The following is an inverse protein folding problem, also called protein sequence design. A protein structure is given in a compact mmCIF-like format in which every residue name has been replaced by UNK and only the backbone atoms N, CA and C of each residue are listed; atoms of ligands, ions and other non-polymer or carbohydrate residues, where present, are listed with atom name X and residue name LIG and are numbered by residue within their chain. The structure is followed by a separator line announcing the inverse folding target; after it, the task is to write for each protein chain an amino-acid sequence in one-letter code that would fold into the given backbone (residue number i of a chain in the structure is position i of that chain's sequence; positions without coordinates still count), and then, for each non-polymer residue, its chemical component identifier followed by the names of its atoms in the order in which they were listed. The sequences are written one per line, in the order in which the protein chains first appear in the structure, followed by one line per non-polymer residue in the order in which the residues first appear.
data_IF_732145589423
#
_entry.id   IF_732145589423
#
_cell.length_a   1.000
_cell.length_b   1.000
_cell.length_c   1.000
_cell.angle_alpha   90.00
_cell.angle_beta   90.00
_cell.angle_gamma   90.00
#
_symmetry.space_group_name_H-M   'P 1'
#
loop_
_entity.id
_entity.type
_entity.pdbx_description
1 polymer ?
#
# COMPACT_ATOMS: atom_id res chain seq x y z
N UNK A 1 -17.92 10.46 20.03
CA UNK A 1 -17.54 9.45 19.15
C UNK A 1 -16.80 9.18 18.15
N UNK A 2 -15.45 8.76 17.96
CA UNK A 2 -15.05 8.84 17.33
C UNK A 2 -15.13 7.20 16.65
N UNK A 3 -15.82 7.38 15.26
CA UNK A 3 -16.18 6.69 14.43
C UNK A 3 -15.41 5.66 14.36
N UNK A 4 -15.34 4.79 13.84
CA UNK A 4 -14.30 3.00 13.52
C UNK A 4 -13.83 4.24 12.30
N UNK A 5 -12.02 3.37 12.49
CA UNK A 5 -11.83 3.66 11.30
C UNK A 5 -12.22 3.05 8.93
N UNK A 6 -12.11 4.29 8.43
CA UNK A 6 -13.31 3.99 7.31
C UNK A 6 -12.13 2.51 6.87
N UNK A 7 -10.85 2.40 7.31
CA UNK A 7 -10.48 1.15 6.38
C UNK A 7 -9.48 0.43 8.31
N UNK A 8 -9.81 -0.77 8.69
CA UNK A 8 -8.92 -1.57 9.54
C UNK A 8 -7.58 -1.77 8.52
N UNK A 9 -7.20 -2.05 7.65
CA UNK A 9 -5.87 -2.56 7.34
C UNK A 9 -6.23 -1.93 5.74
N UNK A 10 -5.06 -0.97 5.34
CA UNK A 10 -4.64 -0.33 3.90
C UNK A 10 -3.25 -1.34 3.79
N UNK A 11 -2.96 -2.03 2.45
CA UNK A 11 -1.66 -2.21 1.90
C UNK A 11 -1.59 -1.21 0.99
N UNK A 12 -0.37 -1.57 1.03
CA UNK A 12 0.46 -0.41 -0.24
C UNK A 12 2.14 -0.93 -0.42
N UNK A 13 1.59 -1.08 -1.81
CA UNK A 13 2.66 -1.16 -2.86
C UNK A 13 3.25 -0.38 -3.41
N UNK A 14 4.24 0.09 -3.30
CA UNK A 14 5.14 1.53 -2.88
C UNK A 14 5.03 2.18 -1.96
N UNK A 15 5.90 2.14 -0.83
CA UNK A 15 5.69 3.83 0.18
C UNK A 15 6.33 5.01 -0.39
N UNK A 16 6.60 5.24 -1.49
CA UNK A 16 7.07 6.44 -2.20
C UNK A 16 6.86 7.71 -1.55
N UNK A 17 6.86 8.92 -2.53
CA UNK A 17 6.03 10.01 -2.27
C UNK A 17 4.36 9.90 -2.43
N UNK A 18 4.33 9.43 -3.22
CA UNK A 18 2.74 8.97 -3.80
C UNK A 18 2.46 8.31 -2.28
N UNK A 19 2.29 6.64 -2.58
CA UNK A 19 1.68 5.92 -1.52
C UNK A 19 1.85 6.19 -0.14
N UNK A 20 3.42 7.01 0.07
CA UNK A 20 3.26 7.21 1.61
C UNK A 20 2.57 8.80 1.99
N UNK A 21 2.64 9.62 0.99
CA UNK A 21 2.06 10.61 1.77
C UNK A 21 0.22 10.49 1.66
N UNK A 22 -0.25 9.26 0.66
CA UNK A 22 -1.88 8.89 1.23
C UNK A 22 -1.63 8.15 2.43
N UNK A 23 -0.95 7.35 2.62
CA UNK A 23 -0.86 6.41 4.72
C UNK A 23 -0.93 7.69 5.42
N UNK A 24 0.01 8.10 5.02
CA UNK A 24 0.18 9.32 6.51
C UNK A 24 -1.16 10.36 6.05
N UNK A 25 -1.98 10.88 5.26
CA UNK A 25 -2.85 11.35 5.30
C UNK A 25 -4.29 10.62 6.04
N UNK A 26 -4.12 9.44 5.50
CA UNK A 26 -5.23 8.49 6.27
C UNK A 26 -4.72 8.48 6.98
N UNK A 27 -3.91 8.09 8.06
CA UNK A 27 -3.64 8.44 9.54
C UNK A 27 -3.73 9.56 10.35
N UNK A 28 -3.46 10.84 9.60
CA UNK A 28 -3.81 12.05 10.01
C UNK A 28 -5.20 12.17 9.90
N UNK A 29 -6.19 11.77 9.49
CA UNK A 29 -7.22 11.87 9.38
C UNK A 29 -7.96 10.83 10.41
N UNK A 30 -7.64 10.01 11.12
CA UNK A 30 -7.89 8.53 11.97
C UNK A 30 -8.55 8.26 11.34
N UNK A 31 -8.03 7.93 9.81
CA UNK A 31 -9.64 6.59 9.26
C UNK A 31 -8.44 5.41 8.66
N UNK A 32 -7.71 4.99 9.23
CA UNK A 32 -6.95 3.78 9.06
C UNK A 32 -6.60 3.35 10.13
N UNK A 33 -6.71 1.82 10.56
CA UNK A 33 -6.08 1.25 12.00
C UNK A 33 -4.96 0.41 11.63
N UNK A 34 -4.15 0.40 10.53
CA UNK A 34 -2.82 -0.29 10.13
C UNK A 34 -2.86 -0.21 8.25
N UNK A 35 -1.69 0.32 8.38
CA UNK A 35 -0.74 0.54 7.35
C UNK A 35 0.46 -0.60 7.11
N UNK A 36 0.12 -1.47 5.81
CA UNK A 36 0.86 -2.71 5.93
C UNK A 36 1.69 -2.29 4.43
N UNK A 37 3.32 -2.65 4.09
CA UNK A 37 3.62 -2.23 3.31
C UNK A 37 4.67 -3.19 2.27
N UNK A 38 4.61 -3.00 1.01
CA UNK A 38 5.05 -3.79 0.27
C UNK A 38 6.27 -2.79 -0.58
N UNK A 39 7.61 -3.68 -0.92
CA UNK A 39 8.67 -2.54 -1.59
C UNK A 39 9.58 -3.29 -2.04
N UNK A 40 10.64 -2.88 -2.94
CA UNK A 40 11.68 -3.57 -4.01
C UNK A 40 12.66 -3.87 -2.61
N UNK A 41 12.75 -2.71 -1.73
CA UNK A 41 14.22 -2.96 -1.02
C UNK A 41 13.89 -2.68 0.72
N UNK A 42 14.49 -3.51 1.31
CA UNK A 42 14.38 -3.31 2.63
C UNK A 42 14.89 -1.70 3.12
N UNK A 43 15.64 -1.41 2.55
CA UNK A 43 16.26 0.30 3.02
C UNK A 43 15.11 1.24 2.70
N UNK A 44 14.51 1.49 1.67
CA UNK A 44 12.97 1.70 1.31
C UNK A 44 12.19 1.65 2.27
N UNK A 45 11.92 0.22 2.85
CA UNK A 45 10.77 -0.04 3.75
C UNK A 45 11.29 0.06 5.19
N UNK A 46 12.49 0.26 5.58
CA UNK A 46 12.70 0.42 6.78
C UNK A 46 12.89 1.88 6.76
N UNK A 47 13.31 2.50 6.31
CA UNK A 47 13.12 4.34 5.95
C UNK A 47 11.12 4.89 6.38
N UNK A 48 10.72 3.83 5.39
CA UNK A 48 9.08 4.01 5.78
C UNK A 48 8.50 3.87 6.90
N UNK A 49 9.02 3.20 7.54
CA UNK A 49 8.61 2.31 8.97
C UNK A 49 9.16 3.98 10.01
N UNK A 50 10.18 4.02 10.33
CA UNK A 50 10.94 5.07 10.56
C UNK A 50 10.27 6.38 10.41
N UNK A 51 9.46 6.80 9.06
CA UNK A 51 8.85 7.96 9.02
C UNK A 51 7.15 7.52 9.47
N UNK A 52 7.18 6.70 9.78
CA UNK A 52 5.45 6.55 10.31
C UNK A 52 4.62 6.25 9.41
N UNK A 53 5.17 5.86 8.02
CA UNK A 53 4.32 5.68 7.01
C UNK A 53 3.48 4.64 6.99
N UNK A 54 4.48 3.17 7.28
CA UNK A 54 3.92 1.92 7.41
C UNK A 54 3.89 2.09 9.11
N UNK A 55 2.80 1.13 9.59
CA UNK A 55 3.12 0.38 10.73
C UNK A 55 4.02 -1.08 10.73
N UNK A 56 3.94 -1.37 9.57
CA UNK A 56 4.81 -3.20 9.31
C UNK A 56 5.33 -3.23 8.14
N UNK A 57 5.86 -4.31 7.60
CA UNK A 57 6.49 -4.36 6.31
C UNK A 57 5.51 -6.37 6.17
N UNK A 58 4.90 -5.98 5.02
CA UNK A 58 4.06 -7.43 4.88
C UNK A 58 4.94 -8.39 4.45
N UNK A 59 4.80 -9.80 5.15
CA UNK A 59 5.35 -10.92 5.61
C UNK A 59 4.92 -11.93 4.25
N UNK A 60 3.55 -11.98 3.21
CA UNK A 60 2.60 -12.71 2.56
C UNK A 60 1.80 -12.01 1.84
N UNK A 61 2.38 -11.69 0.94
CA UNK A 61 1.16 -10.94 -0.12
C UNK A 61 -0.15 -11.36 -0.60
N UNK A 62 -0.43 -12.78 -0.70
CA UNK A 62 -1.97 -12.81 -0.70
C UNK A 62 -2.42 -12.69 0.97
N UNK A 63 -1.94 -13.08 2.11
CA UNK A 63 -2.74 -13.36 3.40
C UNK A 63 -2.89 -11.72 3.32
N UNK A 64 -1.95 -10.72 3.34
CA UNK A 64 -2.11 -9.16 3.30
C UNK A 64 -3.02 -8.67 2.71
N UNK A 65 -3.12 -8.53 1.15
CA UNK A 65 -4.50 -8.48 0.31
C UNK A 65 -5.76 -9.01 0.47
N UNK A 66 -5.71 -10.49 0.96
CA UNK A 66 -7.25 -11.19 1.41
C UNK A 66 -7.58 -10.24 2.49
N UNK A 67 -6.78 -9.93 3.74
CA UNK A 67 -7.43 -9.30 4.74
C UNK A 67 -7.25 -7.93 4.63
N UNK A 68 -7.10 -7.06 3.16
CA UNK A 68 -7.22 -5.76 3.38
C UNK A 68 -8.77 -5.50 3.02
N UNK A 69 -9.38 -4.11 3.45
CA UNK A 69 -10.29 -3.56 3.36
C UNK A 69 -9.46 -2.39 1.66
N UNK A 70 -8.61 -2.00 2.02
CA UNK A 70 -7.70 -1.54 0.82
C UNK A 70 -6.45 -1.35 0.41
N UNK A 71 -6.26 -1.89 -1.18
CA UNK A 71 -4.88 -2.17 -1.84
C UNK A 71 -4.61 -0.74 -2.45
N UNK A 72 -3.46 0.26 -2.50
CA UNK A 72 -2.71 0.72 -3.00
C UNK A 72 -1.98 -0.15 -3.72
N UNK A 73 -1.90 0.56 -5.40
CA UNK A 73 -0.73 -0.01 -5.94
C UNK A 73 -0.08 1.58 -6.48
N UNK A 74 0.87 1.88 -5.61
CA UNK A 74 1.85 2.94 -5.67
C UNK A 74 3.12 2.70 -6.84
N UNK A 75 3.57 1.99 -6.84
CA UNK A 75 4.49 1.78 -8.23
C UNK A 75 4.44 2.03 -9.13
N UNK A 76 5.65 2.00 -9.98
CA UNK A 76 6.00 2.28 -11.13
C UNK A 76 5.09 2.10 -12.26
N UNK A 77 4.43 2.15 -13.22
CA UNK A 77 3.57 1.63 -14.12
C UNK A 77 3.94 0.50 -14.58
N UNK A 78 5.28 0.59 -15.35
CA UNK A 78 5.63 -0.76 -15.77
C UNK A 78 5.37 -1.98 -14.83
N UNK A 79 5.16 -1.88 -13.32
CA UNK A 79 4.80 -2.67 -12.56
C UNK A 79 3.40 -3.09 -11.64
N UNK A 80 3.03 -2.00 -12.43
CA UNK A 80 1.27 -2.08 -11.60
C UNK A 80 0.39 -3.29 -12.16
N UNK A 81 0.98 -3.64 -13.64
CA UNK A 81 0.14 -4.91 -14.30
C UNK A 81 0.65 -6.36 -13.55
N UNK A 82 2.04 -6.10 -13.25
CA UNK A 82 2.68 -7.60 -12.71
C UNK A 82 1.79 -7.71 -11.53
N UNK A 83 1.86 -6.75 -10.23
CA UNK A 83 1.31 -6.23 -9.25
C UNK A 83 -0.24 -7.14 -8.81
N UNK A 84 -0.50 -6.28 -9.91
CA UNK A 84 -2.51 -6.58 -10.08
C UNK A 84 -2.42 -8.03 -10.41
N UNK A 85 -1.86 -8.38 -10.99
CA UNK A 85 -2.07 -10.19 -11.98
C UNK A 85 -1.82 -10.92 -10.50
N UNK A 86 -0.35 -10.66 -10.17
CA UNK A 86 -0.06 -11.60 -8.79
C UNK A 86 -1.25 -11.36 -7.41
N UNK A 87 -1.62 -9.96 -7.07
CA UNK A 87 -2.87 -10.32 -6.22
C UNK A 87 -4.22 -10.47 -6.46
N UNK A 88 -4.59 -10.46 -7.45
CA UNK A 88 -6.09 -10.07 -8.45
C UNK A 88 -6.27 -11.76 -7.74
N UNK A 89 -5.35 -13.24 -7.78
CA UNK A 89 -6.47 -14.22 -7.11
C UNK A 89 -6.57 -14.54 -5.72
N UNK A 90 -6.39 -13.28 -4.84
CA UNK A 90 -5.39 -13.22 -3.54
C UNK A 90 -6.72 -12.34 -2.85
N UNK A 91 -7.29 -11.75 -3.75
CA UNK A 91 -8.27 -10.52 -2.89
C UNK A 91 -9.37 -11.04 -2.15
N UNK A 92 -9.61 -10.08 -1.28
CA UNK A 92 -10.94 -10.90 -0.09
C UNK A 92 -11.91 -10.56 -1.00
N UNK A 93 -13.34 -10.73 -0.78
CA UNK A 93 -14.70 -10.47 -0.92
C UNK A 93 -15.32 -8.57 -1.22
N UNK A 94 -14.11 -8.18 -0.28
CA UNK A 94 -14.33 -6.57 0.14
C UNK A 94 -13.62 -5.63 0.43
N UNK A 95 -12.59 -6.17 -0.53
CA UNK A 95 -11.14 -5.50 -1.05
C UNK A 95 -11.11 -4.45 -2.09
N UNK A 96 -11.22 -3.22 -1.82
CA UNK A 96 -10.78 -2.67 -2.87
C UNK A 96 -9.89 -2.39 -3.43
N UNK A 97 -9.63 -2.27 -4.55
CA UNK A 97 -7.80 -2.08 -5.16
C UNK A 97 -7.94 -1.00 -5.94
N UNK A 98 -7.12 0.33 -5.72
CA UNK A 98 -6.64 1.38 -6.24
C UNK A 98 -5.36 1.61 -6.75
N UNK A 99 -4.95 2.60 -7.89
CA UNK A 99 -3.57 2.62 -8.62
C UNK A 99 -3.39 4.45 -8.04
N UNK A 100 -1.99 4.70 -8.06
CA UNK A 100 -1.79 5.56 -7.99
C UNK A 100 -0.52 5.91 -9.17
N UNK A 101 -0.42 5.09 -9.91
CA UNK A 101 0.44 5.24 -11.13
C UNK A 101 0.71 6.35 -11.81
N UNK A 102 1.98 7.05 -11.65
CA UNK A 102 2.16 8.11 -12.41
C UNK A 102 2.60 7.70 -13.61
N UNK A 103 2.47 8.24 -14.79
CA UNK A 103 3.11 8.31 -16.17
C UNK A 103 3.88 8.15 -16.60
N UNK A 104 4.85 8.78 -15.52
CA UNK A 104 6.10 9.27 -15.91
C UNK A 104 6.81 7.95 -16.23
N UNK A 105 7.41 8.27 -17.81
CA UNK A 105 8.06 6.85 -18.42
C UNK A 105 9.41 6.56 -17.13
N UNK A 106 9.71 5.14 -17.11
CA UNK A 106 10.44 4.41 -16.68
C UNK A 106 12.11 4.79 -16.93
N UNK A 107 12.64 5.65 -16.51
CA UNK A 107 13.91 6.61 -16.37
C UNK A 107 14.67 5.21 -15.64
N UNK A 108 14.94 4.16 -15.89
CA UNK A 108 16.28 3.36 -16.03
C UNK A 108 17.47 4.32 -15.91
N UNK A 109 17.55 4.65 -15.11
CA UNK A 109 19.58 4.52 -15.11
C UNK A 109 20.13 3.50 -14.13
#
# INVERSE_FOLDING_TARGET
MSGAALFERVVVFGAGLIGGSFALALKAAGQVGEVVGFGRTLGSLNQALRLGILDRVGFNIGQEVYAADLVLIAAPVGMSGEIMARIAPCLGPQTVVTDAGSTKEDRRH
#
